data_IF_445101180847
#
_entry.id   IF_445101180847
#
_cell.length_a   1.000
_cell.length_b   1.000
_cell.length_c   1.000
_cell.angle_alpha   90.00
_cell.angle_beta   90.00
_cell.angle_gamma   90.00
#
_symmetry.space_group_name_H-M   'P 1'
#
loop_
_entity.id
_entity.type
_entity.pdbx_description
1 polymer ?
#
# COMPACT_ATOMS: atom_id res chain seq x y z
N UNK A 1 9.66 25.28 71.06
CA UNK A 1 10.78 24.47 70.27
C UNK A 1 10.04 23.17 69.87
N UNK A 2 9.95 23.55 68.29
CA UNK A 2 9.25 22.59 67.36
C UNK A 2 10.50 22.25 66.26
N UNK A 3 10.95 21.38 66.34
CA UNK A 3 11.60 20.92 65.31
C UNK A 3 10.81 20.43 63.78
N UNK A 4 10.84 21.23 63.16
CA UNK A 4 10.05 20.44 61.34
C UNK A 4 11.17 19.15 60.71
N UNK A 5 10.67 18.64 60.77
CA UNK A 5 11.47 17.03 60.18
C UNK A 5 11.19 16.97 58.70
N UNK A 6 11.77 17.99 57.61
CA UNK A 6 12.07 17.78 56.40
C UNK A 6 12.14 16.68 55.42
N UNK A 7 10.76 15.96 55.32
CA UNK A 7 10.47 14.55 54.35
C UNK A 7 11.05 14.85 53.67
N UNK A 8 12.23 14.19 52.63
CA UNK A 8 12.37 14.42 51.35
C UNK A 8 11.57 13.18 50.74
N UNK A 9 10.99 13.94 49.44
CA UNK A 9 10.02 12.66 48.81
C UNK A 9 10.79 12.66 47.63
N UNK A 10 11.07 11.42 47.50
CA UNK A 10 11.78 11.37 46.04
C UNK A 10 10.69 10.57 45.27
N UNK A 11 10.58 11.83 43.97
CA UNK A 11 10.00 11.36 42.91
C UNK A 11 10.95 9.74 42.26
N UNK A 12 10.41 8.83 42.09
CA UNK A 12 10.83 7.61 41.36
C UNK A 12 10.26 8.08 40.15
N UNK A 13 10.75 8.71 38.88
CA UNK A 13 10.74 8.66 37.80
C UNK A 13 10.70 6.86 37.44
N UNK A 14 9.78 6.36 37.03
CA UNK A 14 10.16 5.28 36.43
C UNK A 14 9.97 5.64 34.77
N UNK A 15 10.87 5.42 34.77
CA UNK A 15 11.58 5.21 32.96
C UNK A 15 10.88 4.23 32.73
N UNK A 16 9.67 4.43 32.16
CA UNK A 16 9.10 2.80 31.25
C UNK A 16 9.97 2.96 29.74
N UNK A 17 10.97 2.94 29.92
CA UNK A 17 11.71 2.12 28.70
C UNK A 17 10.50 1.21 28.14
N UNK A 18 9.66 1.47 27.27
CA UNK A 18 8.83 0.81 26.61
C UNK A 18 9.87 0.63 25.32
N UNK A 19 10.66 -0.96 25.06
CA UNK A 19 11.16 -1.03 24.00
C UNK A 19 10.20 -1.14 22.82
N UNK A 20 10.72 -0.35 22.16
CA UNK A 20 9.49 -0.28 20.72
C UNK A 20 10.39 -1.70 20.06
N UNK A 21 9.62 -2.81 20.18
CA UNK A 21 9.78 -4.05 19.57
C UNK A 21 8.55 -3.94 18.46
N UNK A 22 8.90 -4.43 17.60
CA UNK A 22 7.98 -4.96 16.26
C UNK A 22 7.16 -5.80 17.09
N UNK A 23 5.91 -5.36 16.71
CA UNK A 23 4.40 -5.93 17.91
C UNK A 23 4.03 -6.86 16.52
N UNK A 24 4.51 -8.09 16.57
CA UNK A 24 3.70 -8.83 14.95
C UNK A 24 2.40 -9.25 14.49
N UNK A 25 1.82 -9.60 16.06
CA UNK A 25 0.37 -9.11 16.04
C UNK A 25 -0.18 -7.77 15.65
N UNK A 26 0.03 -7.01 16.05
CA UNK A 26 -0.73 -5.65 15.73
C UNK A 26 -0.33 -5.01 14.63
N UNK A 27 1.02 -5.35 13.99
CA UNK A 27 1.62 -5.00 12.71
C UNK A 27 0.77 -5.76 11.56
N UNK A 28 0.40 -7.38 11.91
CA UNK A 28 -0.16 -8.10 10.99
C UNK A 28 -1.52 -7.42 10.59
N UNK A 29 -2.14 -6.71 11.72
CA UNK A 29 -3.74 -6.56 12.06
C UNK A 29 -3.66 -5.25 11.24
N UNK A 30 -3.10 -4.16 11.66
CA UNK A 30 -3.05 -3.34 11.04
C UNK A 30 -2.87 -3.10 9.30
N UNK A 31 -1.31 -3.67 8.78
CA UNK A 31 -1.67 -4.17 7.82
C UNK A 31 -2.22 -4.57 6.67
N UNK A 32 -2.73 -5.84 7.53
CA UNK A 32 -4.17 -6.31 6.15
C UNK A 32 -5.28 -5.55 6.26
N UNK A 33 -5.82 -4.38 7.44
CA UNK A 33 -6.99 -3.83 7.25
C UNK A 33 -6.76 -2.73 6.22
N UNK A 34 -5.32 -2.10 6.33
CA UNK A 34 -4.51 -1.38 5.77
C UNK A 34 -4.56 -1.75 3.53
N UNK A 35 -4.13 -2.58 3.46
CA UNK A 35 -4.03 -3.98 2.39
C UNK A 35 -5.58 -4.01 1.91
N UNK A 36 -6.34 -4.15 2.79
CA UNK A 36 -7.89 -4.83 2.24
C UNK A 36 -8.39 -3.47 1.86
N UNK A 37 -8.35 -2.15 2.57
CA UNK A 37 -9.07 -1.09 2.36
C UNK A 37 -8.39 -0.79 1.16
N UNK A 38 -6.90 -0.69 0.87
CA UNK A 38 -6.68 -0.16 -0.97
C UNK A 38 -7.63 -1.30 -1.85
N UNK A 39 -7.70 -2.62 -1.59
CA UNK A 39 -7.63 -3.54 -2.56
C UNK A 39 -9.47 -3.34 -2.86
N UNK A 40 -10.20 -2.65 -1.75
CA UNK A 40 -11.40 -2.59 -2.13
C UNK A 40 -11.71 -0.81 -2.13
N UNK A 41 -10.71 -0.32 -2.85
CA UNK A 41 -10.90 1.03 -3.88
C UNK A 41 -11.70 1.05 -5.11
N UNK A 42 -11.63 0.00 -5.46
CA UNK A 42 -12.54 -0.52 -7.37
C UNK A 42 -13.88 -0.21 -6.71
N UNK A 43 -13.90 -0.67 -5.65
CA UNK A 43 -15.64 -0.96 -5.51
C UNK A 43 -16.80 0.42 -5.15
N UNK A 44 -15.56 1.47 -5.34
CA UNK A 44 -16.51 2.64 -5.39
C UNK A 44 -15.88 3.39 -6.60
N UNK A 45 -15.31 2.83 -7.15
CA UNK A 45 -15.03 3.46 -8.64
C UNK A 45 -15.13 3.06 -10.17
N UNK A 46 -15.69 3.85 -10.63
CA UNK A 46 -16.41 3.33 -11.91
C UNK A 46 -15.07 3.96 -12.85
N UNK A 47 -14.90 3.08 -14.05
CA UNK A 47 -14.00 2.99 -15.17
C UNK A 47 -13.52 4.78 -15.25
N UNK A 48 -12.20 4.53 -15.17
CA UNK A 48 -10.97 5.91 -15.39
C UNK A 48 -11.12 5.83 -17.15
N UNK A 49 -11.87 6.88 -17.55
CA UNK A 49 -11.90 7.01 -19.35
C UNK A 49 -12.33 7.94 -19.53
N UNK A 50 -11.31 8.50 -20.66
CA UNK A 50 -11.03 9.65 -21.14
C UNK A 50 -10.43 10.57 -20.36
N UNK A 51 -9.38 9.93 -19.28
CA UNK A 51 -8.26 10.49 -18.70
C UNK A 51 -7.20 11.07 -19.65
N UNK A 52 -6.66 12.10 -19.55
CA UNK A 52 -5.10 11.98 -20.02
C UNK A 52 -4.44 12.24 -18.43
N UNK A 53 -2.80 12.14 -19.46
CA UNK A 53 -2.16 11.84 -17.87
C UNK A 53 -1.89 12.35 -16.78
N UNK A 54 -2.21 13.71 -16.60
CA UNK A 54 -2.08 14.79 -15.70
C UNK A 54 -3.43 14.23 -15.07
N UNK A 55 -4.81 14.43 -15.76
CA UNK A 55 -5.91 13.90 -14.94
C UNK A 55 -5.95 12.43 -14.06
N UNK A 56 -5.60 11.39 -14.64
CA UNK A 56 -5.36 10.11 -14.10
C UNK A 56 -4.20 10.45 -12.54
N UNK A 57 -3.16 11.10 -13.20
CA UNK A 57 -2.25 11.75 -12.04
C UNK A 57 -2.80 11.90 -11.21
N UNK A 58 -3.41 13.18 -10.77
CA UNK A 58 -4.31 14.01 -9.98
C UNK A 58 -5.30 12.90 -9.16
N UNK A 59 -5.79 11.91 -10.28
CA UNK A 59 -6.87 10.88 -9.39
C UNK A 59 -6.00 10.22 -8.27
N UNK A 60 -4.96 9.57 -9.33
CA UNK A 60 -3.81 8.30 -8.26
C UNK A 60 -3.57 9.35 -7.08
N UNK A 61 -2.98 10.25 -6.74
CA UNK A 61 -2.64 11.10 -5.79
C UNK A 61 -3.80 11.57 -4.55
N UNK A 62 -5.01 12.17 -4.91
CA UNK A 62 -6.09 12.17 -4.35
C UNK A 62 -6.91 10.73 -3.70
N UNK A 63 -6.39 9.54 -4.51
CA UNK A 63 -7.39 8.38 -3.91
C UNK A 63 -6.17 7.32 -3.69
N UNK A 64 -5.21 6.88 -4.48
CA UNK A 64 -4.27 5.90 -3.86
C UNK A 64 -3.10 6.22 -3.47
N UNK A 65 -2.54 7.35 -3.40
CA UNK A 65 -1.35 7.88 -3.06
C UNK A 65 -1.38 7.83 -1.25
N UNK A 66 -2.15 8.12 -0.97
CA UNK A 66 -2.56 7.76 0.44
C UNK A 66 -1.93 6.46 1.17
N UNK A 67 -2.21 5.21 0.54
CA UNK A 67 -1.74 4.14 1.11
C UNK A 67 -0.93 3.44 0.29
N UNK A 68 0.25 4.35 -0.29
CA UNK A 68 1.49 4.08 -0.70
C UNK A 68 2.88 4.97 -0.16
N UNK A 69 4.08 4.33 0.12
CA UNK A 69 5.11 5.08 0.29
C UNK A 69 6.05 6.02 -0.38
N UNK A 70 6.58 6.98 -0.10
CA UNK A 70 6.83 8.15 -0.82
C UNK A 70 7.41 7.87 -2.17
N UNK A 71 8.27 6.52 -1.85
CA UNK A 71 8.89 6.05 -3.02
C UNK A 71 8.53 5.18 -3.93
N UNK A 72 7.13 4.60 -3.58
CA UNK A 72 6.57 4.14 -4.39
C UNK A 72 5.13 5.00 -5.27
N UNK A 73 4.92 6.33 -5.02
CA UNK A 73 4.36 7.08 -5.35
C UNK A 73 5.10 7.67 -6.81
N UNK A 74 6.83 7.88 -6.20
CA UNK A 74 7.46 8.41 -7.45
C UNK A 74 7.53 7.25 -8.45
N UNK A 75 7.95 6.01 -8.20
CA UNK A 75 8.01 4.84 -9.04
C UNK A 75 6.22 5.03 -9.47
N UNK A 76 5.55 5.52 -9.19
CA UNK A 76 4.05 5.13 -10.54
C UNK A 76 3.94 6.61 -11.06
N UNK A 77 3.82 7.67 -10.32
CA UNK A 77 4.08 9.13 -10.81
C UNK A 77 5.02 8.99 -12.18
N UNK A 78 6.17 8.42 -12.24
CA UNK A 78 7.12 8.57 -13.58
C UNK A 78 6.58 7.56 -14.55
N UNK A 79 6.06 6.59 -14.04
CA UNK A 79 5.19 5.48 -15.17
C UNK A 79 4.36 6.09 -15.99
N UNK A 80 3.17 6.62 -15.12
CA UNK A 80 2.20 7.75 -15.39
C UNK A 80 2.29 9.03 -15.73
N UNK A 81 3.62 9.81 -16.22
CA UNK A 81 4.16 10.53 -17.17
C UNK A 81 4.31 10.41 -18.29
N UNK A 82 4.67 8.97 -18.66
CA UNK A 82 5.40 8.49 -19.52
C UNK A 82 4.30 7.59 -20.69
N UNK A 83 3.28 7.34 -19.68
CA UNK A 83 1.77 6.54 -20.28
C UNK A 83 1.66 7.32 -21.50
N UNK A 84 1.28 6.62 -22.79
CA UNK A 84 0.93 6.74 -24.19
C UNK A 84 -0.80 6.25 -24.14
N UNK A 85 -2.02 6.64 -23.79
CA UNK A 85 -3.50 6.04 -24.21
C UNK A 85 -3.61 5.91 -25.46
N UNK A 86 -2.65 6.22 -26.34
CA UNK A 86 -2.96 5.46 -27.62
C UNK A 86 -1.97 4.65 -28.15
N UNK A 87 -0.86 4.04 -27.78
CA UNK A 87 -0.25 2.96 -27.56
C UNK A 87 -0.76 1.97 -26.45
N UNK A 88 -1.03 0.93 -26.65
CA UNK A 88 -0.72 -0.16 -25.23
C UNK A 88 0.53 0.19 -24.69
N UNK A 89 0.43 0.53 -23.70
CA UNK A 89 1.56 0.56 -22.49
C UNK A 89 1.40 -0.82 -21.85
N UNK A 90 2.02 -0.98 -21.68
CA UNK A 90 1.66 -2.41 -20.34
C UNK A 90 1.99 -1.25 -19.02
N UNK A 91 1.09 -0.79 -18.20
CA UNK A 91 1.62 -0.26 -16.99
C UNK A 91 2.42 -1.00 -15.98
N UNK A 92 2.96 -2.26 -16.19
CA UNK A 92 3.70 -3.08 -15.81
C UNK A 92 3.14 -3.27 -14.61
N UNK A 93 4.15 -4.22 -13.67
CA UNK A 93 3.47 -4.59 -12.41
C UNK A 93 3.12 -3.82 -11.05
N UNK A 94 4.35 -1.88 -11.11
CA UNK A 94 3.76 -1.42 -10.63
C UNK A 94 2.73 -0.38 -10.32
N UNK A 95 1.94 -0.79 -11.73
CA UNK A 95 0.35 -0.35 -11.37
C UNK A 95 -0.42 -1.50 -11.47
N UNK A 96 -0.30 -2.55 -10.66
CA UNK A 96 -0.99 -3.76 -10.75
C UNK A 96 -2.60 -3.75 -10.65
N UNK A 97 -3.25 -2.89 -10.07
CA UNK A 97 -4.46 -2.33 -9.73
C UNK A 97 -4.87 -1.98 -10.80
N UNK A 98 -4.41 -1.50 -11.80
CA UNK A 98 -5.38 -0.87 -13.11
C UNK A 98 -5.15 -1.95 -14.47
N UNK A 99 -6.15 -2.42 -15.01
CA UNK A 99 -5.99 -2.75 -16.52
C UNK A 99 -6.32 -2.36 -17.32
N UNK A 100 -5.96 -2.21 -18.64
CA UNK A 100 -6.39 -1.22 -20.19
C UNK A 100 -7.70 -2.33 -20.33
N UNK A 101 -9.00 -1.52 -20.82
CA UNK A 101 -9.70 -1.80 -21.41
C UNK A 101 -9.88 -2.05 -22.75
N UNK A 102 -9.97 -3.18 -23.65
CA UNK A 102 -9.53 -3.37 -24.55
C UNK A 102 -10.58 -2.15 -26.09
N UNK A 103 -9.96 -1.68 -27.08
CA UNK A 103 -10.94 -0.96 -27.82
C UNK A 103 -12.10 -0.89 -28.25
N UNK A 104 -12.48 -2.04 -28.33
CA UNK A 104 -14.34 -2.51 -28.57
C UNK A 104 -14.96 -1.78 -27.12
N UNK A 105 -14.37 -1.56 -26.12
CA UNK A 105 -15.11 -0.94 -25.20
C UNK A 105 -14.73 0.41 -24.80
N UNK A 106 -14.40 1.19 -25.63
CA UNK A 106 -14.06 2.69 -25.46
C UNK A 106 -12.56 2.25 -24.45
N UNK A 107 -11.46 2.73 -24.94
CA UNK A 107 -9.97 2.93 -24.39
C UNK A 107 -9.71 3.91 -23.07
N UNK A 108 -10.08 2.95 -21.96
CA UNK A 108 -9.72 3.29 -20.23
C UNK A 108 -9.09 2.01 -19.44
N UNK A 109 -9.00 2.93 -18.16
CA UNK A 109 -8.28 1.58 -17.34
C UNK A 109 -9.72 1.11 -16.61
N UNK A 110 -9.20 0.23 -15.87
CA UNK A 110 -10.58 -0.60 -14.99
C UNK A 110 -9.47 -1.21 -14.06
N UNK A 111 -9.73 -0.86 -12.48
CA UNK A 111 -9.39 -1.30 -11.34
C UNK A 111 -9.92 -3.24 -11.45
N UNK A 112 -8.63 -3.47 -10.76
CA UNK A 112 -8.60 -4.63 -10.67
C UNK A 112 -8.90 -5.66 -9.27
N UNK A 113 -9.37 -6.81 -9.32
CA UNK A 113 -9.97 -7.14 -8.12
C UNK A 113 -8.82 -8.31 -7.61
N UNK A 114 -8.74 -8.00 -6.46
CA UNK A 114 -7.89 -9.20 -5.41
C UNK A 114 -7.78 -9.46 -4.41
N UNK A 115 -7.52 -10.95 -4.02
CA UNK A 115 -8.29 -11.50 -2.85
C UNK A 115 -6.51 -11.82 -2.12
N UNK A 116 -5.97 -11.57 -0.97
CA UNK A 116 -5.04 -12.01 -0.09
C UNK A 116 -5.46 -13.08 -0.15
N UNK A 117 -3.86 -14.15 0.13
CA UNK A 117 -4.04 -15.69 -0.01
C UNK A 117 -3.36 -15.59 1.00
N UNK A 118 -2.06 -15.00 1.18
CA UNK A 118 -1.27 -15.57 2.56
C UNK A 118 -0.27 -14.04 3.10
N UNK A 119 0.13 -14.04 4.33
CA UNK A 119 0.89 -13.26 4.69
C UNK A 119 2.33 -13.83 5.49
N UNK A 120 3.31 -13.23 5.39
CA UNK A 120 4.42 -13.36 5.80
C UNK A 120 5.19 -12.46 6.87
N UNK A 121 5.27 -12.16 7.78
CA UNK A 121 5.77 -11.34 8.81
C UNK A 121 7.59 -11.33 8.68
N UNK A 122 8.19 -9.93 8.07
CA UNK A 122 9.87 -9.96 8.06
C UNK A 122 10.18 -9.22 9.33
N UNK A 123 10.73 -9.76 10.14
CA UNK A 123 10.87 -9.22 11.72
C UNK A 123 12.27 -8.48 11.64
N UNK A 124 13.19 -9.19 10.53
CA UNK A 124 14.61 -8.31 10.29
C UNK A 124 14.39 -6.91 9.73
N UNK A 125 13.57 -7.12 8.55
CA UNK A 125 12.99 -5.26 7.62
C UNK A 125 12.14 -4.96 8.57
N UNK A 126 11.44 -5.07 9.31
CA UNK A 126 10.01 -5.17 9.94
C UNK A 126 8.80 -4.46 8.98
N UNK A 127 8.92 -5.38 8.08
CA UNK A 127 7.78 -5.26 7.19
C UNK A 127 7.04 -6.90 7.04
N UNK A 128 6.22 -6.52 6.17
CA UNK A 128 5.51 -7.60 5.79
C UNK A 128 4.84 -7.53 4.04
N UNK A 129 4.71 -8.91 3.91
CA UNK A 129 4.66 -9.74 2.41
C UNK A 129 3.48 -10.68 2.39
N UNK A 130 2.79 -9.60 1.51
CA UNK A 130 1.15 -10.15 0.94
C UNK A 130 1.17 -11.11 -0.13
N UNK A 131 0.82 -12.58 -0.38
CA UNK A 131 0.55 -13.20 -1.49
C UNK A 131 -0.81 -12.61 -1.75
N UNK A 132 -0.90 -12.07 -3.34
CA UNK A 132 -2.34 -12.04 -3.44
C UNK A 132 -2.23 -12.34 -4.80
N UNK A 133 -3.69 -12.75 -5.28
CA UNK A 133 -3.91 -13.05 -6.82
C UNK A 133 -5.25 -12.50 -7.24
N UNK A 134 -5.13 -12.38 -8.46
CA UNK A 134 -6.17 -11.87 -9.41
C UNK A 134 -7.45 -12.71 -9.02
N UNK A 135 -8.26 -12.42 -8.83
CA UNK A 135 -9.75 -13.16 -8.98
C UNK A 135 -10.12 -13.24 -10.23
N UNK A 136 -10.34 -12.51 -11.10
CA UNK A 136 -10.31 -12.88 -12.82
C UNK A 136 -9.20 -12.86 -13.54
N UNK A 137 -9.23 -13.59 -14.70
CA UNK A 137 -7.92 -13.89 -15.11
C UNK A 137 -7.27 -12.55 -16.55
N UNK A 138 -6.30 -11.63 -16.09
CA UNK A 138 -6.25 -11.08 -16.76
C UNK A 138 -4.92 -11.77 -17.89
N UNK A 139 -4.84 -10.96 -19.28
CA UNK A 139 -4.04 -11.04 -20.02
C UNK A 139 -2.29 -11.09 -19.91
N UNK A 140 -2.53 -9.46 -19.20
CA UNK A 140 -1.40 -8.23 -19.07
C UNK A 140 -1.12 -8.43 -17.65
N UNK A 141 -1.52 -8.76 -16.44
CA UNK A 141 -1.01 -8.37 -15.29
C UNK A 141 -0.94 -10.17 -14.75
N UNK A 142 -0.01 -9.92 -14.01
CA UNK A 142 0.31 -11.96 -13.58
C UNK A 142 -0.58 -11.89 -12.41
N UNK A 143 -0.89 -13.25 -12.23
CA UNK A 143 -2.28 -13.37 -11.59
C UNK A 143 -1.73 -13.82 -9.90
N UNK A 144 -0.41 -13.71 -9.89
CA UNK A 144 -0.28 -14.27 -8.27
C UNK A 144 1.02 -13.27 -8.24
N UNK A 145 0.96 -12.06 -7.12
CA UNK A 145 1.80 -10.92 -6.73
C UNK A 145 2.23 -10.84 -5.82
N UNK A 146 3.84 -10.63 -4.97
CA UNK A 146 3.77 -10.39 -3.96
C UNK A 146 3.83 -8.93 -3.18
N UNK A 147 3.20 -8.66 -2.32
CA UNK A 147 3.20 -7.03 -1.66
C UNK A 147 3.96 -7.04 -0.61
N UNK A 148 4.79 -5.86 -0.82
CA UNK A 148 5.36 -5.74 0.26
C UNK A 148 4.88 -4.65 1.31
N UNK A 149 4.81 -4.68 2.65
CA UNK A 149 4.19 -3.58 3.20
C UNK A 149 4.80 -3.11 4.48
N UNK A 150 5.24 -2.05 4.50
CA UNK A 150 6.23 -1.30 5.29
C UNK A 150 5.25 -0.21 6.49
N UNK A 151 6.03 0.03 7.40
CA UNK A 151 5.40 0.87 8.08
C UNK A 151 6.45 2.54 7.71
N UNK A 152 5.38 3.51 7.54
CA UNK A 152 5.55 4.71 7.26
C UNK A 152 5.21 5.86 7.87
N UNK A 153 5.67 6.71 8.43
CA UNK A 153 5.27 8.20 9.60
C UNK A 153 4.07 7.37 10.34
N UNK A 154 3.96 6.02 11.06
CA UNK A 154 3.02 5.94 11.93
C UNK A 154 2.17 5.30 11.34
N UNK A 155 1.76 4.99 9.86
CA UNK A 155 0.93 3.99 9.06
C UNK A 155 1.32 3.15 7.90
N UNK A 156 0.90 2.07 8.10
CA UNK A 156 1.51 0.59 7.00
C UNK A 156 0.67 1.29 5.70
N UNK A 157 2.13 1.22 4.92
CA UNK A 157 1.59 1.42 3.32
C UNK A 157 2.33 0.56 2.59
N UNK A 158 2.03 0.04 1.25
CA UNK A 158 2.58 -0.52 0.23
C UNK A 158 3.81 0.21 0.03
N UNK A 159 4.54 -0.56 0.18
CA UNK A 159 6.22 -0.11 -0.58
C UNK A 159 7.02 -0.65 -1.79
N UNK A 160 6.14 -1.84 -2.37
CA UNK A 160 6.41 -2.75 -3.70
C UNK A 160 5.57 -3.70 -4.05
N UNK A 161 6.30 -3.97 -5.14
CA UNK A 161 5.25 -5.06 -5.57
C UNK A 161 6.17 -6.00 -6.51
N UNK A 162 6.04 -7.32 -6.58
CA UNK A 162 6.75 -8.46 -7.57
C UNK A 162 6.38 -9.57 -7.75
N UNK A 163 6.12 -10.19 -9.13
CA UNK A 163 5.42 -11.49 -9.01
C UNK A 163 6.06 -12.71 -7.97
N UNK A 164 5.23 -13.05 -8.13
CA UNK A 164 5.35 -14.55 -7.43
C UNK A 164 6.11 -15.46 -8.49
N UNK A 165 7.40 -16.16 -8.29
CA UNK A 165 8.06 -17.08 -9.26
C UNK A 165 6.97 -18.04 -8.98
N UNK A 166 6.37 -19.25 -9.61
CA UNK A 166 5.70 -20.17 -9.39
C UNK A 166 6.96 -21.57 -9.14
#
# INVERSE_FOLDING_TARGET
>A
MIKGTKGLMLLSVSLFLSGCGFNEEEALEQSTDQLESFLTLHEERERVSDLDNDDLLSHLEEDVFPYLTENYQETISDKVKDYDFNEKLDLGKDIFFLDESSKEYNNGLFWQTFSIKESNVDLENESINYSISLDELSLVIPNNLNIEMVEENGDWKLNSVSELEE
#
